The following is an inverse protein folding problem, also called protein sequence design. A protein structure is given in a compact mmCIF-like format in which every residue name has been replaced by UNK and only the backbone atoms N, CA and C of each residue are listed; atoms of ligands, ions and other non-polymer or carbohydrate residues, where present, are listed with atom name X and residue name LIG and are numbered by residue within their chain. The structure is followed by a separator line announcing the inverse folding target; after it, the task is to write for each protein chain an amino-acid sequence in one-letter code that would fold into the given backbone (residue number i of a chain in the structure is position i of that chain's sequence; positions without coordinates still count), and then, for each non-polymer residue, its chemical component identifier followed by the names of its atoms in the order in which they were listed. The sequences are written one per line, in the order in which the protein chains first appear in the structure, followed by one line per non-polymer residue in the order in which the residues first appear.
data_IF_698424485099
#
_entry.id   IF_698424485099
#
_cell.length_a   1.000
_cell.length_b   1.000
_cell.length_c   1.000
_cell.angle_alpha   90.00
_cell.angle_beta   90.00
_cell.angle_gamma   90.00
#
_symmetry.space_group_name_H-M   'P 1'
#
loop_
_entity.id
_entity.type
_entity.pdbx_description
1 polymer ?
#
# COMPACT_ATOMS: atom_id res chain seq x y z
N UNK A 1 -16.51 -45.28 79.17
CA UNK A 1 -17.53 -44.81 78.22
C UNK A 1 -18.30 -43.65 78.12
N UNK A 2 -17.98 -42.13 77.50
CA UNK A 2 -18.57 -41.09 77.82
C UNK A 2 -19.50 -41.03 76.76
N UNK A 3 -20.89 -41.39 76.89
CA UNK A 3 -21.83 -41.07 76.17
C UNK A 3 -21.91 -39.26 75.67
N UNK A 4 -21.63 -39.33 74.74
CA UNK A 4 -21.53 -37.86 73.71
C UNK A 4 -22.91 -37.12 73.89
N UNK A 5 -23.27 -36.38 74.36
CA UNK A 5 -24.53 -35.71 74.44
C UNK A 5 -24.92 -34.89 72.95
N UNK A 6 -25.41 -35.75 71.88
CA UNK A 6 -25.72 -35.25 70.65
C UNK A 6 -26.50 -34.08 70.86
N UNK A 7 -25.67 -32.64 70.71
CA UNK A 7 -26.89 -31.55 70.67
C UNK A 7 -27.48 -31.39 69.38
N UNK A 8 -28.79 -31.85 69.50
CA UNK A 8 -30.07 -31.78 68.13
C UNK A 8 -29.76 -30.47 67.77
N UNK A 9 -29.75 -30.46 66.84
CA UNK A 9 -29.70 -29.06 65.94
C UNK A 9 -31.81 -29.28 65.49
N UNK A 10 -32.03 -28.56 65.61
CA UNK A 10 -33.67 -28.42 65.31
C UNK A 10 -33.70 -27.46 63.76
N UNK A 11 -33.94 -27.48 62.51
CA UNK A 11 -34.53 -26.48 61.21
C UNK A 11 -35.86 -26.13 61.23
N UNK A 12 -35.85 -24.93 61.23
CA UNK A 12 -37.23 -24.26 60.93
C UNK A 12 -37.82 -24.61 60.10
N UNK A 13 -39.19 -25.08 59.75
CA UNK A 13 -40.18 -25.81 58.42
C UNK A 13 -39.48 -25.51 57.13
N UNK A 14 -39.35 -24.20 56.97
CA UNK A 14 -39.26 -23.93 55.47
C UNK A 14 -38.41 -24.21 55.10
N UNK A 15 -36.64 -24.13 56.38
CA UNK A 15 -35.34 -24.85 55.67
C UNK A 15 -35.58 -25.74 55.42
N UNK A 16 -36.42 -26.83 56.34
CA UNK A 16 -36.41 -28.12 56.23
C UNK A 16 -36.76 -28.61 54.81
N UNK A 17 -37.82 -28.17 54.39
CA UNK A 17 -38.69 -28.36 52.76
C UNK A 17 -37.73 -27.72 51.49
N UNK A 18 -36.97 -26.49 51.89
CA UNK A 18 -36.09 -26.54 50.98
C UNK A 18 -35.04 -27.50 51.02
N UNK A 19 -34.60 -28.00 51.92
CA UNK A 19 -33.57 -28.79 52.17
C UNK A 19 -33.82 -29.92 51.59
N UNK A 20 -34.52 -30.46 52.04
CA UNK A 20 -35.79 -31.87 51.29
C UNK A 20 -35.68 -31.69 49.52
N UNK A 21 -36.25 -30.62 49.34
CA UNK A 21 -36.35 -30.58 47.55
C UNK A 21 -34.83 -30.03 46.90
N UNK A 22 -33.68 -29.42 47.53
CA UNK A 22 -32.68 -29.90 47.20
C UNK A 22 -31.87 -30.57 46.89
N UNK A 23 -31.83 -31.73 48.05
CA UNK A 23 -31.62 -33.36 48.50
C UNK A 23 -32.12 -34.19 46.99
N UNK A 24 -33.56 -33.96 47.00
CA UNK A 24 -33.88 -34.59 46.30
C UNK A 24 -33.75 -34.42 44.65
N UNK A 25 -32.91 -33.11 44.43
CA UNK A 25 -32.60 -32.42 42.67
C UNK A 25 -31.38 -33.09 42.56
N UNK A 26 -30.92 -33.59 44.16
CA UNK A 26 -29.29 -34.21 43.26
C UNK A 26 -29.17 -35.95 44.00
N UNK A 27 -30.33 -36.40 44.13
CA UNK A 27 -30.90 -37.53 44.16
C UNK A 27 -30.18 -38.36 45.49
N UNK A 28 -29.93 -37.31 46.26
CA UNK A 28 -29.05 -37.58 47.74
C UNK A 28 -30.39 -37.64 49.26
N UNK A 29 -29.53 -38.35 50.22
CA UNK A 29 -30.59 -37.94 51.30
C UNK A 29 -30.50 -37.36 51.94
N UNK A 30 -31.63 -36.58 52.74
CA UNK A 30 -31.40 -35.17 53.34
C UNK A 30 -30.08 -35.29 54.62
N UNK A 31 -29.62 -36.48 54.94
CA UNK A 31 -28.72 -36.45 55.95
C UNK A 31 -27.59 -36.34 55.49
N UNK A 32 -27.23 -37.26 54.31
CA UNK A 32 -26.25 -36.77 53.41
C UNK A 32 -26.23 -35.52 52.68
N UNK A 33 -27.17 -34.97 52.23
CA UNK A 33 -26.63 -33.45 52.11
C UNK A 33 -26.53 -32.32 52.73
N UNK A 34 -27.08 -32.43 53.96
CA UNK A 34 -27.07 -31.47 55.32
C UNK A 34 -25.07 -31.97 55.03
N UNK A 35 -24.69 -33.47 55.75
CA UNK A 35 -23.69 -33.13 56.06
C UNK A 35 -22.58 -32.68 54.85
N UNK A 36 -22.67 -33.33 53.48
CA UNK A 36 -21.92 -32.45 52.68
C UNK A 36 -21.95 -31.09 52.69
N UNK A 37 -23.34 -30.20 52.86
CA UNK A 37 -23.39 -28.92 52.94
C UNK A 37 -22.78 -28.69 53.92
N UNK A 38 -22.39 -28.94 54.96
CA UNK A 38 -21.65 -28.39 56.23
C UNK A 38 -20.25 -28.41 56.63
N UNK A 39 -19.93 -29.43 55.64
CA UNK A 39 -18.78 -29.56 55.57
C UNK A 39 -18.05 -28.58 54.08
N UNK A 40 -19.27 -28.68 53.03
CA UNK A 40 -18.79 -27.53 52.14
C UNK A 40 -18.44 -25.93 52.58
N UNK A 41 -19.29 -25.32 53.55
CA UNK A 41 -19.47 -24.59 54.26
C UNK A 41 -17.92 -23.96 54.98
N UNK A 42 -17.93 -25.07 55.79
CA UNK A 42 -16.73 -25.19 56.87
C UNK A 42 -15.54 -24.99 56.32
N UNK A 43 -15.06 -26.04 55.30
CA UNK A 43 -13.81 -26.44 54.63
C UNK A 43 -13.58 -24.92 53.46
N UNK A 44 -14.54 -24.67 53.12
CA UNK A 44 -14.17 -22.89 52.36
C UNK A 44 -14.45 -21.72 52.96
N UNK A 45 -14.50 -22.07 54.63
CA UNK A 45 -14.90 -20.58 55.10
C UNK A 45 -15.36 -19.87 54.68
N UNK A 46 -16.58 -20.38 54.53
CA UNK A 46 -17.92 -19.41 53.65
C UNK A 46 -18.87 -19.66 55.15
N UNK A 47 -19.37 -18.15 55.55
CA UNK A 47 -20.43 -18.16 56.14
C UNK A 47 -21.73 -18.17 55.39
N UNK A 48 -22.85 -19.02 55.69
CA UNK A 48 -24.01 -18.88 54.81
C UNK A 48 -24.72 -17.67 55.45
N UNK A 49 -24.61 -16.78 55.54
CA UNK A 49 -25.35 -15.35 56.42
C UNK A 49 -25.21 -14.38 55.42
N UNK A 50 -23.82 -14.49 55.25
CA UNK A 50 -23.43 -13.03 54.10
C UNK A 50 -23.11 -13.50 52.82
N UNK A 51 -23.60 -14.84 52.10
CA UNK A 51 -23.31 -14.97 50.46
C UNK A 51 -23.85 -13.52 49.78
N UNK A 52 -25.10 -12.94 49.60
CA UNK A 52 -25.14 -12.52 48.48
C UNK A 52 -24.37 -10.99 48.37
N UNK A 53 -23.65 -10.63 49.22
CA UNK A 53 -22.58 -9.16 48.63
C UNK A 53 -21.17 -10.04 48.06
N UNK A 54 -20.83 -11.68 48.73
CA UNK A 54 -19.80 -11.61 48.10
C UNK A 54 -19.18 -12.54 46.66
N UNK A 55 -20.21 -13.13 45.82
CA UNK A 55 -20.57 -13.45 44.84
C UNK A 55 -20.45 -12.10 44.01
N UNK A 56 -20.90 -11.03 43.92
CA UNK A 56 -20.71 -10.23 42.89
C UNK A 56 -19.58 -9.78 42.77
N UNK A 57 -18.88 -9.62 44.45
CA UNK A 57 -17.73 -9.12 44.70
C UNK A 57 -16.50 -9.99 44.01
N UNK A 58 -16.63 -11.21 43.71
CA UNK A 58 -15.55 -12.29 43.32
C UNK A 58 -15.74 -11.87 41.90
N UNK A 59 -17.07 -11.97 41.33
CA UNK A 59 -17.19 -12.22 40.35
C UNK A 59 -16.74 -10.82 39.12
N UNK A 60 -16.96 -9.53 39.80
CA UNK A 60 -16.31 -8.21 39.81
C UNK A 60 -14.46 -8.47 39.60
N UNK A 61 -14.16 -8.76 40.69
CA UNK A 61 -12.75 -8.79 41.19
C UNK A 61 -12.43 -10.42 39.42
N UNK A 62 -13.06 -10.97 39.25
CA UNK A 62 -12.73 -10.95 37.93
C UNK A 62 -12.57 -10.96 36.86
N UNK A 63 -13.83 -10.08 36.28
CA UNK A 63 -13.93 -9.62 35.21
C UNK A 63 -12.91 -8.42 35.50
N UNK A 64 -12.43 -7.06 36.23
CA UNK A 64 -11.26 -6.43 36.50
C UNK A 64 -10.01 -7.14 36.02
N UNK A 65 -9.88 -8.11 36.46
CA UNK A 65 -8.51 -8.68 36.21
C UNK A 65 -8.77 -9.12 34.53
N UNK A 66 -9.37 -9.77 34.00
CA UNK A 66 -9.39 -9.87 32.69
C UNK A 66 -9.10 -8.66 32.12
N UNK A 67 -10.08 -7.71 32.49
CA UNK A 67 -10.13 -6.30 32.14
C UNK A 67 -8.35 -6.12 31.77
N UNK A 68 -7.92 -6.15 33.11
CA UNK A 68 -6.57 -5.35 33.34
C UNK A 68 -5.56 -5.97 32.13
N UNK A 69 -5.63 -7.70 32.23
CA UNK A 69 -4.87 -8.75 31.57
C UNK A 69 -4.81 -8.06 29.69
N UNK A 70 -6.14 -7.46 29.29
CA UNK A 70 -6.83 -7.32 27.83
C UNK A 70 -5.81 -6.19 27.74
N UNK A 71 -6.01 -5.22 28.29
CA UNK A 71 -5.87 -3.83 28.03
C UNK A 71 -4.46 -3.68 28.37
N UNK A 72 -3.74 -4.67 29.36
CA UNK A 72 -2.15 -4.87 29.27
C UNK A 72 -1.78 -5.38 27.72
N UNK A 73 -2.12 -6.34 27.43
CA UNK A 73 -1.31 -7.49 26.09
C UNK A 73 -2.36 -6.02 25.16
N UNK A 74 -3.47 -5.19 25.08
CA UNK A 74 -3.32 -3.97 23.70
C UNK A 74 -2.26 -3.19 24.15
N UNK A 75 -2.15 -2.45 25.15
CA UNK A 75 -0.93 -1.71 25.44
C UNK A 75 0.45 -2.21 24.86
N UNK A 76 0.36 -3.49 25.16
CA UNK A 76 1.97 -3.87 24.64
C UNK A 76 2.01 -4.15 23.00
N UNK A 77 1.47 -4.21 22.84
CA UNK A 77 0.80 -4.49 21.15
C UNK A 77 0.90 -3.26 20.65
N UNK A 78 0.37 -2.01 20.77
CA UNK A 78 0.26 -0.88 20.56
C UNK A 78 1.60 -0.69 20.52
N UNK A 79 1.98 -0.84 21.76
CA UNK A 79 3.71 -0.14 21.93
C UNK A 79 4.96 -0.78 20.75
N UNK A 80 4.78 -2.52 20.69
CA UNK A 80 5.54 -3.11 20.17
C UNK A 80 5.40 -3.30 18.87
N UNK A 81 4.37 -3.22 18.33
CA UNK A 81 4.11 -3.96 16.84
C UNK A 81 3.57 -2.44 16.23
N UNK A 82 2.33 -1.89 16.78
CA UNK A 82 1.61 -0.69 15.87
C UNK A 82 2.39 0.26 16.02
N UNK A 83 3.21 0.91 16.94
CA UNK A 83 3.99 2.02 17.07
C UNK A 83 5.34 1.95 16.12
N UNK A 84 6.01 0.63 15.97
CA UNK A 84 6.75 0.25 15.21
C UNK A 84 6.50 -0.07 13.87
N UNK A 85 5.31 -0.24 12.99
CA UNK A 85 4.65 -0.35 12.36
C UNK A 85 4.77 0.95 11.60
N UNK A 86 3.88 2.16 12.37
CA UNK A 86 3.43 3.15 12.08
C UNK A 86 5.05 4.02 11.48
N UNK A 87 5.89 3.90 12.71
CA UNK A 87 7.08 4.43 12.29
C UNK A 87 7.63 4.38 10.90
N UNK A 88 7.85 2.64 10.20
CA UNK A 88 7.97 2.08 9.37
C UNK A 88 7.22 2.86 8.30
N UNK A 89 6.07 3.11 8.62
CA UNK A 89 5.22 3.48 7.33
C UNK A 89 5.62 5.09 7.12
N UNK A 90 5.90 5.57 7.66
CA UNK A 90 6.66 7.08 8.47
C UNK A 90 7.35 7.05 7.07
N UNK A 91 8.45 6.48 7.60
CA UNK A 91 10.31 6.47 7.08
C UNK A 91 9.97 5.76 5.54
N UNK A 92 9.21 4.97 4.94
CA UNK A 92 8.56 4.75 3.92
C UNK A 92 8.35 5.94 3.10
N UNK A 93 7.17 6.42 3.67
CA UNK A 93 6.82 7.80 3.01
C UNK A 93 7.50 8.77 2.73
N UNK A 94 8.14 9.14 3.41
CA UNK A 94 9.00 10.19 3.44
C UNK A 94 10.41 10.08 2.08
N UNK A 95 10.34 8.61 2.16
CA UNK A 95 11.62 8.21 1.42
C UNK A 95 11.03 8.03 -0.34
N UNK A 96 9.82 7.74 -0.43
CA UNK A 96 9.06 7.72 -1.51
C UNK A 96 8.41 9.07 -2.10
N UNK A 97 8.50 10.12 -1.11
CA UNK A 97 8.29 11.50 -1.52
C UNK A 97 9.57 12.20 -2.05
N UNK A 98 10.73 11.78 -1.31
CA UNK A 98 11.62 12.45 -1.89
C UNK A 98 12.42 11.77 -3.20
N UNK A 99 11.95 10.28 -3.51
CA UNK A 99 12.46 9.69 -4.90
C UNK A 99 11.77 10.02 -5.81
N UNK A 100 10.16 10.58 -5.82
CA UNK A 100 9.21 11.24 -6.17
C UNK A 100 9.80 12.91 -7.14
N UNK A 101 10.25 13.21 -6.01
CA UNK A 101 10.63 14.54 -6.25
C UNK A 101 12.21 14.72 -7.12
N UNK A 102 12.94 13.84 -6.94
CA UNK A 102 14.50 13.22 -7.89
C UNK A 102 13.54 13.02 -8.91
N UNK A 103 12.99 11.49 -9.36
CA UNK A 103 12.33 11.79 -10.79
C UNK A 103 12.06 13.07 -11.45
N UNK A 104 11.13 13.84 -10.69
CA UNK A 104 10.32 14.95 -11.27
C UNK A 104 11.41 15.90 -11.65
N UNK A 105 12.27 16.03 -11.02
CA UNK A 105 13.44 16.97 -11.28
C UNK A 105 14.21 16.42 -12.47
N UNK A 106 14.82 15.08 -12.74
CA UNK A 106 15.50 14.03 -13.22
C UNK A 106 14.59 14.66 -14.52
N UNK A 107 13.35 14.00 -14.90
CA UNK A 107 12.33 14.47 -16.15
C UNK A 107 12.80 15.77 -16.26
N UNK A 108 12.43 16.65 -15.71
CA UNK A 108 12.86 18.07 -16.16
C UNK A 108 13.56 17.95 -16.98
N UNK A 109 15.07 17.77 -15.67
CA UNK A 109 16.41 18.43 -16.49
C UNK A 109 16.45 17.61 -18.04
N UNK A 110 15.93 16.22 -17.74
CA UNK A 110 16.12 15.42 -19.52
C UNK A 110 15.08 16.14 -20.70
N UNK A 111 14.00 16.95 -20.30
CA UNK A 111 13.61 17.69 -21.37
C UNK A 111 13.99 18.53 -21.38
N UNK A 112 14.04 19.49 -20.47
CA UNK A 112 15.08 20.67 -21.16
C UNK A 112 16.10 20.26 -21.79
N UNK A 113 17.32 19.73 -21.62
CA UNK A 113 18.17 18.82 -22.62
C UNK A 113 18.09 18.32 -23.52
N UNK A 114 16.61 18.04 -23.63
CA UNK A 114 15.92 17.41 -25.26
C UNK A 114 15.58 18.28 -26.07
N UNK A 115 14.79 19.46 -25.54
CA UNK A 115 14.72 20.65 -25.94
C UNK A 115 15.63 21.53 -26.44
N UNK A 116 16.73 21.58 -26.00
CA UNK A 116 18.23 22.55 -26.01
C UNK A 116 18.76 22.11 -27.36
N UNK A 117 18.97 20.35 -27.19
CA UNK A 117 19.56 19.35 -28.48
C UNK A 117 18.71 19.56 -29.47
N UNK A 118 17.64 19.48 -29.96
CA UNK A 118 16.61 20.24 -30.30
C UNK A 118 16.66 21.23 -31.05
N UNK A 119 16.82 21.98 -30.64
CA UNK A 119 16.72 23.59 -30.84
C UNK A 119 18.27 23.82 -31.66
N UNK A 120 19.06 23.28 -31.06
CA UNK A 120 20.63 23.76 -31.40
C UNK A 120 21.01 22.89 -33.18
N UNK A 121 19.82 21.37 -32.89
CA UNK A 121 19.73 20.84 -34.33
C UNK A 121 19.45 21.80 -35.48
N UNK A 122 18.27 22.39 -35.14
CA UNK A 122 17.75 23.23 -36.03
C UNK A 122 18.16 24.27 -36.95
N UNK A 123 18.95 24.88 -35.37
CA UNK A 123 19.66 25.88 -35.81
C UNK A 123 20.90 25.82 -37.01
N UNK A 124 21.34 24.88 -36.79
CA UNK A 124 22.51 23.84 -37.63
C UNK A 124 21.73 23.90 -38.86
N UNK A 125 20.96 23.06 -39.14
CA UNK A 125 19.98 22.91 -40.58
C UNK A 125 19.67 24.29 -41.01
N UNK A 126 19.11 25.42 -40.28
CA UNK A 126 18.46 26.76 -40.86
C UNK A 126 19.95 27.85 -41.21
N UNK A 127 21.36 27.19 -40.79
CA UNK A 127 22.99 27.91 -41.14
C UNK A 127 23.24 27.45 -42.47
N UNK A 128 22.90 25.82 -42.39
CA UNK A 128 23.49 25.30 -43.67
C UNK A 128 22.77 25.35 -44.50
N UNK A 129 21.44 25.64 -44.90
CA UNK A 129 20.32 25.90 -45.60
C UNK A 129 20.99 27.26 -46.35
N UNK A 130 20.95 28.49 -45.10
CA UNK A 130 21.42 29.42 -45.41
C UNK A 130 23.08 29.88 -46.08
N UNK A 131 23.41 28.92 -45.86
CA UNK A 131 24.89 28.50 -46.93
C UNK A 131 25.12 28.20 -48.12
N UNK A 132 23.91 27.31 -48.39
CA UNK A 132 23.22 26.52 -49.84
C UNK A 132 22.76 27.20 -50.53
N UNK A 133 21.82 28.45 -50.02
CA UNK A 133 21.03 29.34 -51.03
C UNK A 133 22.22 30.21 -52.01
N UNK A 134 23.05 30.87 -51.24
CA UNK A 134 23.87 31.60 -52.12
C UNK A 134 25.16 30.68 -52.63
N UNK A 135 25.62 29.52 -52.67
CA UNK A 135 25.86 28.43 -53.43
C UNK A 135 25.32 28.00 -54.68
N UNK A 136 23.60 27.72 -54.47
CA UNK A 136 22.81 27.82 -55.81
C UNK A 136 22.77 29.09 -56.54
N UNK A 137 22.35 29.87 -55.84
CA UNK A 137 22.16 30.92 -56.90
C UNK A 137 23.43 31.55 -57.90
N UNK A 138 24.92 31.24 -57.17
CA UNK A 138 26.08 30.98 -57.59
C UNK A 138 26.02 30.05 -58.80
N UNK A 139 25.30 28.87 -58.68
CA UNK A 139 25.53 27.63 -59.35
C UNK A 139 24.65 28.05 -60.44
N UNK A 140 23.46 28.43 -60.21
CA UNK A 140 22.61 28.68 -61.35
C UNK A 140 22.92 29.82 -62.06
N UNK A 141 23.04 31.20 -61.40
CA UNK A 141 23.93 31.94 -62.45
C UNK A 141 25.13 31.71 -63.61
N UNK A 142 25.85 30.63 -62.98
CA UNK A 142 27.07 30.38 -63.96
C UNK A 142 26.32 29.43 -64.86
N UNK A 143 25.33 28.55 -64.74
CA UNK A 143 24.64 27.44 -65.67
C UNK A 143 23.58 28.38 -66.14
N UNK A 144 22.99 29.36 -66.08
CA UNK A 144 22.39 30.38 -67.06
C UNK A 144 23.05 31.49 -68.02
N UNK A 145 24.73 31.75 -67.64
CA UNK A 145 25.46 32.03 -68.08
C UNK A 145 25.81 31.28 -69.24
N UNK A 146 26.22 29.95 -68.67
CA UNK A 146 26.89 28.95 -69.81
C UNK A 146 26.23 28.67 -71.09
N UNK A 147 24.32 28.70 -70.82
CA UNK A 147 23.29 28.21 -71.55
C UNK A 147 23.36 29.27 -72.39
N UNK A 148 22.99 30.46 -71.73
CA UNK A 148 23.07 31.87 -73.09
C UNK A 148 24.28 32.15 -74.04
N UNK A 149 25.70 31.90 -73.56
CA UNK A 149 26.87 31.59 -74.17
C UNK A 149 26.62 30.53 -75.31
N UNK A 150 25.84 29.29 -75.18
CA UNK A 150 25.78 28.23 -75.92
C UNK A 150 24.75 28.32 -76.85
N UNK A 151 23.60 28.99 -75.95
CA UNK A 151 22.60 29.44 -77.29
C UNK A 151 22.36 30.48 -78.31
N UNK A 152 24.16 31.42 -77.51
CA UNK A 152 24.31 33.40 -78.73
C UNK A 152 25.45 32.07 -79.97
N UNK A 153 26.38 30.74 -79.46
CA UNK A 153 27.07 30.50 -80.33
C UNK A 153 26.33 29.40 -81.08
N UNK A 154 25.01 28.88 -80.83
CA UNK A 154 24.08 27.83 -81.68
C UNK A 154 23.57 29.18 -82.83
N UNK A 155 23.02 30.00 -81.92
CA UNK A 155 22.44 30.94 -82.81
C UNK A 155 22.80 31.74 -84.05
N UNK A 156 24.23 31.95 -84.21
CA UNK A 156 25.12 32.70 -84.61
C UNK A 156 25.44 31.50 -85.77
N UNK A 157 25.17 30.65 -86.13
CA UNK A 157 25.53 29.87 -87.38
C UNK A 157 24.40 28.98 -87.59
N UNK A 158 23.69 29.31 -88.36
CA UNK A 158 22.99 27.90 -89.40
C UNK A 158 22.37 28.68 -90.41
N UNK A 159 23.07 29.36 -91.17
CA UNK A 159 22.42 29.72 -92.93
C UNK A 159 23.79 28.96 -93.68
N UNK A 160 23.27 27.62 -93.77
CA UNK A 160 23.82 26.78 -94.58
C UNK A 160 23.05 25.77 -95.40
N UNK A 161 22.66 25.62 -96.28
CA UNK A 161 22.00 24.53 -97.72
C UNK A 161 22.29 25.53 -99.01
N UNK A 162 22.79 24.56 -100.06
CA UNK A 162 22.75 22.78 -99.93
C UNK A 162 23.76 22.65 -100.86
N UNK A 163 24.25 21.44 -100.87
CA UNK A 163 24.54 21.07 -102.56
C UNK A 163 24.19 19.29 -102.16
N UNK A 164 24.05 18.93 -103.54
CA UNK A 164 23.22 17.18 -104.09
C UNK A 164 24.86 17.23 -104.19
N UNK A 165 25.23 15.40 -104.47
CA UNK A 165 24.30 14.39 -104.77
C UNK A 165 25.18 12.99 -104.73
N UNK A 166 24.55 12.00 -104.63
CA UNK A 166 24.94 10.65 -105.43
C UNK A 166 26.24 9.92 -104.99
N UNK A 167 26.27 8.61 -104.50
CA UNK A 167 25.75 7.47 -105.31
C UNK A 167 26.59 6.19 -104.52
N UNK A 168 25.96 5.00 -104.32
CA UNK A 168 26.40 3.70 -104.42
C UNK A 168 26.46 2.33 -102.97
N UNK A 169 25.31 2.04 -102.98
CA UNK A 169 25.36 0.35 -103.62
C UNK A 169 26.77 -0.44 -102.65
N UNK A 170 26.25 -1.58 -102.19
CA UNK A 170 25.19 -2.09 -101.50
C UNK A 170 25.58 -3.50 -100.88
N UNK A 171 24.43 -4.07 -100.30
CA UNK A 171 24.58 -6.20 -99.57
C UNK A 171 25.31 -5.62 -98.50
#
# INVERSE_FOLDING_TARGET
MSTELRKRVTLDRNAHRKAEAAAAAVGASLGEYASAAVEYFATRGLDPRETEAREGQLIMQQIKKLGDRVFGFMQEQERTLLTAMLEEMLRTRITLERVLRLNEILVGNLNTQLETLSQAQLQRQLQALQMLRPRNEEAVDKQVKEALKTAQNAGLGKRSKPDEAATGQGQ
#
